data_IF_552392696144
#
_entry.id   IF_552392696144
#
_cell.length_a   1.000
_cell.length_b   1.000
_cell.length_c   1.000
_cell.angle_alpha   90.00
_cell.angle_beta   90.00
_cell.angle_gamma   90.00
#
_symmetry.space_group_name_H-M   'P 1'
#
loop_
_entity.id
_entity.type
_entity.pdbx_description
1 polymer ?
#
# COMPACT_ATOMS: atom_id res chain seq x y z
N UNK A 1 -30.82 -26.07 13.84
CA UNK A 1 -31.78 -26.09 12.56
C UNK A 1 -32.66 -24.71 12.72
N UNK A 2 -32.33 -23.44 12.28
CA UNK A 2 -33.13 -22.39 11.83
C UNK A 2 -34.12 -22.25 10.94
N UNK A 3 -35.43 -22.37 10.49
CA UNK A 3 -35.92 -22.67 9.54
C UNK A 3 -36.97 -20.85 9.81
N UNK A 4 -36.66 -20.16 8.49
CA UNK A 4 -37.40 -18.93 8.46
C UNK A 4 -38.73 -19.51 7.64
N UNK A 5 -39.80 -18.78 7.54
CA UNK A 5 -40.43 -19.20 6.67
C UNK A 5 -41.21 -17.82 6.54
N UNK A 6 -41.30 -17.10 5.20
CA UNK A 6 -41.98 -15.80 4.89
C UNK A 6 -42.83 -15.83 4.03
N UNK A 7 -43.98 -15.03 3.55
CA UNK A 7 -44.62 -14.81 2.13
C UNK A 7 -44.26 -13.63 1.84
N UNK A 8 -43.97 -14.30 0.15
CA UNK A 8 -43.24 -13.07 -0.67
C UNK A 8 -44.94 -11.91 -1.13
N UNK A 9 -44.70 -10.91 -1.12
CA UNK A 9 -45.90 -9.63 -1.41
C UNK A 9 -46.86 -10.41 -1.78
N UNK A 10 -47.09 -10.80 -3.22
CA UNK A 10 -47.71 -11.94 -4.25
C UNK A 10 -48.65 -12.93 -3.83
N UNK A 11 -48.14 -13.09 -2.71
CA UNK A 11 -48.52 -14.65 -1.61
C UNK A 11 -47.54 -15.79 -2.09
N UNK A 12 -46.53 -15.87 -2.65
CA UNK A 12 -45.62 -17.08 -2.61
C UNK A 12 -44.68 -16.87 -1.51
N UNK A 13 -44.52 -18.08 -1.24
CA UNK A 13 -43.42 -18.56 0.40
C UNK A 13 -41.49 -18.46 -0.52
N UNK A 14 -41.08 -17.76 0.76
CA UNK A 14 -39.73 -18.18 0.78
C UNK A 14 -39.37 -18.39 2.14
N UNK A 15 -38.81 -19.68 1.94
CA UNK A 15 -38.02 -20.78 3.18
C UNK A 15 -36.28 -20.86 2.95
N UNK A 16 -36.42 -19.63 4.27
CA UNK A 16 -34.48 -20.73 4.57
C UNK A 16 -34.36 -21.41 5.82
N UNK A 17 -32.97 -22.38 5.26
CA UNK A 17 -33.22 -23.46 5.98
C UNK A 17 -31.41 -23.04 6.48
N UNK A 18 -31.10 -22.92 7.94
CA UNK A 18 -29.71 -22.55 8.18
C UNK A 18 -29.46 -23.96 8.86
N UNK A 19 -27.71 -24.72 8.62
CA UNK A 19 -27.56 -25.42 8.59
C UNK A 19 -25.76 -25.52 9.39
N UNK A 20 -25.45 -25.18 10.47
CA UNK A 20 -24.37 -24.94 11.40
C UNK A 20 -24.15 -24.15 12.71
N UNK A 21 -23.14 -24.03 12.62
CA UNK A 21 -22.74 -22.80 14.22
C UNK A 21 -21.41 -22.16 13.31
N UNK A 22 -21.12 -20.67 13.50
CA UNK A 22 -20.33 -20.03 13.12
C UNK A 22 -20.62 -19.63 11.19
N UNK A 23 -19.37 -19.71 10.43
CA UNK A 23 -19.27 -19.99 8.87
C UNK A 23 -20.55 -20.73 8.08
N UNK A 24 -21.78 -20.51 8.78
CA UNK A 24 -22.12 -21.66 7.80
C UNK A 24 -23.34 -21.21 6.41
N UNK A 25 -23.88 -21.89 5.39
CA UNK A 25 -24.60 -21.46 4.73
C UNK A 25 -25.71 -21.59 5.03
N UNK A 26 -26.98 -20.71 4.32
CA UNK A 26 -28.37 -20.68 4.37
C UNK A 26 -28.61 -21.05 3.04
N UNK A 27 -29.74 -22.00 3.03
CA UNK A 27 -30.59 -22.40 1.94
C UNK A 27 -31.45 -21.79 1.62
N UNK A 28 -31.82 -21.16 1.00
CA UNK A 28 -32.90 -20.13 0.38
C UNK A 28 -33.99 -21.44 -0.62
N UNK A 29 -35.36 -21.15 -0.20
CA UNK A 29 -35.98 -21.65 -1.70
C UNK A 29 -37.11 -21.04 -1.72
N UNK A 30 -37.62 -20.34 -3.11
CA UNK A 30 -38.55 -19.90 -3.00
C UNK A 30 -39.43 -20.36 -4.18
N UNK A 31 -41.25 -20.14 -4.58
CA UNK A 31 -42.13 -20.81 -5.48
C UNK A 31 -40.92 -19.88 -6.39
N UNK A 32 -41.53 -20.21 -7.47
CA UNK A 32 -41.19 -19.96 -9.07
C UNK A 32 -41.80 -18.40 -9.21
N UNK A 33 -41.02 -17.47 -9.65
CA UNK A 33 -41.50 -16.11 -10.32
C UNK A 33 -41.74 -15.98 -11.11
N UNK A 34 -43.35 -16.05 -11.72
CA UNK A 34 -43.37 -16.18 -13.08
C UNK A 34 -44.24 -14.29 -13.79
N UNK A 35 -43.58 -13.71 -13.24
CA UNK A 35 -43.88 -12.16 -13.08
C UNK A 35 -43.25 -10.89 -12.84
N UNK A 36 -43.72 -10.44 -12.08
CA UNK A 36 -42.44 -8.74 -11.84
C UNK A 36 -41.33 -9.56 -10.63
N UNK A 37 -40.12 -8.46 -10.67
CA UNK A 37 -39.55 -8.44 -9.37
C UNK A 37 -40.33 -8.42 -8.25
N UNK A 38 -39.53 -9.02 -7.15
CA UNK A 38 -40.40 -8.87 -6.00
C UNK A 38 -39.52 -9.17 -4.82
N UNK A 39 -39.74 -8.27 -3.12
CA UNK A 39 -38.55 -7.88 -2.34
C UNK A 39 -39.42 -8.20 -1.37
N UNK A 40 -38.42 -8.90 -0.03
CA UNK A 40 -38.83 -9.20 1.34
C UNK A 40 -37.65 -8.86 2.00
N UNK A 41 -37.91 -8.41 3.16
CA UNK A 41 -37.11 -8.16 4.33
C UNK A 41 -36.89 -9.40 5.09
N UNK A 42 -35.59 -9.99 4.87
CA UNK A 42 -34.68 -11.51 5.68
C UNK A 42 -34.49 -10.59 7.03
N UNK A 43 -35.13 -11.05 8.02
CA UNK A 43 -33.62 -10.70 9.51
C UNK A 43 -33.74 -11.71 10.05
N UNK A 44 -32.55 -12.05 10.15
CA UNK A 44 -31.56 -13.71 11.11
C UNK A 44 -31.44 -13.58 12.67
N UNK A 45 -31.90 -14.01 13.34
CA UNK A 45 -32.05 -14.34 14.42
C UNK A 45 -30.87 -15.10 15.26
N UNK A 46 -30.38 -14.86 16.19
CA UNK A 46 -29.79 -16.01 16.99
C UNK A 46 -30.42 -16.62 17.86
N UNK A 47 -29.51 -17.76 18.88
CA UNK A 47 -30.26 -18.60 19.42
C UNK A 47 -31.17 -18.08 20.20
N UNK A 48 -30.98 -16.99 21.16
CA UNK A 48 -31.82 -16.29 21.95
C UNK A 48 -33.01 -15.43 21.62
N UNK A 49 -32.88 -15.37 20.11
CA UNK A 49 -33.82 -14.90 19.28
C UNK A 49 -33.85 -13.16 19.20
N UNK A 50 -32.89 -12.81 19.34
CA UNK A 50 -32.75 -11.45 19.02
C UNK A 50 -32.11 -11.30 17.28
N UNK A 51 -32.71 -10.56 16.70
CA UNK A 51 -32.63 -10.03 15.47
C UNK A 51 -31.01 -10.21 15.09
N UNK A 52 -30.01 -10.46 14.66
CA UNK A 52 -29.08 -10.38 14.47
C UNK A 52 -28.48 -9.26 13.43
N UNK A 53 -29.21 -9.40 12.23
CA UNK A 53 -29.42 -8.92 11.04
C UNK A 53 -30.38 -8.98 9.99
N UNK A 54 -31.21 -7.77 9.40
CA UNK A 54 -32.09 -8.10 8.82
C UNK A 54 -31.42 -7.26 6.96
N UNK A 55 -32.01 -8.02 5.94
CA UNK A 55 -31.67 -7.66 4.60
C UNK A 55 -32.70 -7.28 3.74
N UNK A 56 -32.46 -6.71 3.10
CA UNK A 56 -33.33 -6.47 1.77
C UNK A 56 -33.04 -7.75 0.55
N UNK A 57 -34.04 -8.76 0.36
CA UNK A 57 -33.64 -10.03 -0.71
C UNK A 57 -34.77 -9.49 -2.11
N UNK A 58 -33.86 -8.72 -3.09
CA UNK A 58 -34.96 -8.92 -4.20
C UNK A 58 -34.91 -10.38 -5.11
N UNK A 59 -35.99 -10.75 -5.50
CA UNK A 59 -35.50 -11.78 -6.26
C UNK A 59 -36.52 -11.29 -7.45
N UNK A 60 -35.67 -11.52 -8.80
CA UNK A 60 -35.58 -10.95 -10.34
C UNK A 60 -36.86 -12.11 -11.04
N UNK A 61 -37.89 -11.68 -11.73
CA UNK A 61 -38.99 -12.40 -12.22
C UNK A 61 -38.09 -13.06 -13.09
N UNK A 62 -38.46 -14.29 -13.60
CA UNK A 62 -37.77 -14.98 -14.46
C UNK A 62 -36.16 -15.46 -14.95
N UNK A 63 -35.81 -14.83 -13.62
CA UNK A 63 -34.58 -14.93 -13.74
C UNK A 63 -33.86 -15.53 -12.49
N UNK A 64 -34.82 -15.78 -11.52
CA UNK A 64 -34.55 -16.48 -10.19
C UNK A 64 -32.87 -16.04 -9.52
N UNK A 65 -32.91 -14.85 -9.42
CA UNK A 65 -31.26 -14.05 -9.48
C UNK A 65 -32.08 -13.37 -7.78
N UNK A 66 -31.60 -13.62 -6.71
CA UNK A 66 -31.40 -13.05 -5.40
C UNK A 66 -30.21 -11.99 -5.55
N UNK A 67 -30.94 -10.60 -5.47
CA UNK A 67 -29.74 -9.79 -4.98
C UNK A 67 -30.07 -9.30 -3.59
N UNK A 68 -28.83 -8.61 -3.04
CA UNK A 68 -29.00 -7.98 -1.50
C UNK A 68 -28.30 -6.55 -1.54
N UNK A 69 -29.10 -5.44 -2.12
CA UNK A 69 -28.67 -4.20 -1.98
C UNK A 69 -27.46 -4.02 -1.25
N UNK A 70 -27.50 -4.27 -0.29
CA UNK A 70 -26.23 -4.38 0.95
C UNK A 70 -24.75 -5.40 0.83
N UNK A 71 -24.50 -5.69 -0.32
CA UNK A 71 -23.39 -6.65 -0.42
C UNK A 71 -23.90 -8.05 0.16
N UNK A 72 -22.59 -8.95 0.64
CA UNK A 72 -23.31 -10.56 0.89
C UNK A 72 -23.43 -10.32 2.40
N UNK A 73 -24.28 -11.26 2.53
CA UNK A 73 -24.91 -11.75 4.04
C UNK A 73 -24.34 -11.80 4.86
N UNK A 74 -24.07 -11.34 6.48
CA UNK A 74 -22.95 -11.14 7.34
C UNK A 74 -23.18 -11.58 8.86
N UNK A 75 -22.57 -12.63 9.27
CA UNK A 75 -23.17 -12.86 10.72
C UNK A 75 -22.46 -11.51 11.60
N UNK A 76 -22.97 -11.86 12.78
CA UNK A 76 -22.46 -10.85 13.48
C UNK A 76 -20.96 -11.31 14.49
N UNK A 77 -20.87 -12.67 14.26
CA UNK A 77 -20.05 -12.70 14.17
C UNK A 77 -18.78 -13.01 13.06
N UNK A 78 -18.75 -12.16 12.44
CA UNK A 78 -18.29 -12.12 10.79
C UNK A 78 -18.17 -13.39 9.84
N UNK A 79 -18.95 -13.96 9.89
CA UNK A 79 -19.16 -15.26 8.96
C UNK A 79 -20.30 -14.45 7.59
N UNK A 80 -19.82 -15.29 6.29
CA UNK A 80 -20.63 -14.61 5.32
C UNK A 80 -21.59 -15.95 4.74
N UNK A 81 -22.70 -15.47 4.42
CA UNK A 81 -23.52 -16.85 4.00
C UNK A 81 -23.56 -16.55 2.21
N UNK A 82 -23.24 -17.70 1.74
CA UNK A 82 -23.62 -17.54 0.16
C UNK A 82 -25.17 -18.48 0.19
N UNK A 83 -25.91 -17.53 -0.78
CA UNK A 83 -27.02 -17.87 -1.46
C UNK A 83 -27.18 -18.64 -2.82
N UNK A 84 -27.61 -19.98 -2.25
CA UNK A 84 -27.15 -20.83 -3.41
C UNK A 84 -29.03 -20.95 -4.35
N UNK A 85 -28.66 -21.02 -5.21
CA UNK A 85 -30.21 -21.29 -6.42
C UNK A 85 -30.54 -22.48 -5.80
N UNK A 86 -31.86 -23.05 -5.71
CA UNK A 86 -32.32 -24.46 -6.12
C UNK A 86 -32.43 -25.23 -7.41
N UNK A 87 -31.91 -25.86 -7.84
CA UNK A 87 -31.92 -26.73 -9.30
C UNK A 87 -30.44 -26.39 -9.99
N UNK A 88 -29.72 -25.66 -9.40
CA UNK A 88 -28.07 -25.56 -10.28
C UNK A 88 -27.11 -26.34 -9.46
N UNK A 89 -26.30 -27.38 -10.32
CA UNK A 89 -25.37 -27.62 -9.75
C UNK A 89 -24.89 -26.74 -8.94
N UNK A 90 -24.42 -26.97 -7.50
CA UNK A 90 -23.37 -26.48 -6.84
C UNK A 90 -22.27 -26.39 -7.59
N UNK A 91 -22.23 -25.35 -8.30
CA UNK A 91 -20.79 -24.84 -8.89
C UNK A 91 -20.06 -24.31 -7.92
N UNK A 92 -18.86 -25.29 -7.43
CA UNK A 92 -17.98 -24.73 -6.41
C UNK A 92 -17.56 -23.59 -6.69
N UNK A 93 -17.55 -22.39 -5.58
CA UNK A 93 -16.94 -21.38 -5.68
C UNK A 93 -16.56 -21.14 -5.88
N UNK A 94 -16.42 -20.31 -7.29
CA UNK A 94 -14.48 -20.33 -8.08
C UNK A 94 -14.08 -19.80 -6.96
N UNK A 95 -12.87 -20.20 -6.71
CA UNK A 95 -12.35 -20.13 -5.43
C UNK A 95 -11.62 -18.62 -5.20
N UNK A 96 -12.34 -17.82 -4.36
CA UNK A 96 -11.81 -16.62 -4.11
C UNK A 96 -10.50 -16.10 -4.12
N UNK A 97 -10.52 -15.70 -4.94
CA UNK A 97 -8.59 -14.77 -5.74
C UNK A 97 -8.19 -14.59 -4.83
N UNK A 98 -7.46 -15.31 -3.96
CA UNK A 98 -6.44 -14.61 -2.23
C UNK A 98 -5.01 -14.32 -3.55
N UNK A 99 -4.18 -12.77 -2.63
CA UNK A 99 -3.21 -12.10 -3.23
C UNK A 99 -2.44 -12.27 -2.06
N UNK A 100 -1.20 -12.47 -2.49
CA UNK A 100 0.09 -11.89 -1.40
C UNK A 100 0.64 -10.29 -1.71
N UNK A 101 0.56 -9.86 -0.67
CA UNK A 101 0.88 -8.49 -0.78
C UNK A 101 2.50 -8.38 -1.18
N UNK A 102 2.53 -7.71 -1.91
CA UNK A 102 4.03 -7.31 -2.25
C UNK A 102 4.75 -6.12 -1.72
N UNK A 103 5.93 -5.88 -1.29
CA UNK A 103 6.72 -4.77 -1.13
C UNK A 103 6.56 -3.77 -2.38
N UNK A 104 6.57 -3.65 -3.63
CA UNK A 104 7.06 -3.54 -4.73
C UNK A 104 6.52 -4.26 -5.88
N UNK A 105 6.52 -3.48 -7.20
CA UNK A 105 6.86 -4.06 -8.61
C UNK A 105 7.78 -3.67 -8.71
N UNK A 106 8.81 -4.19 -9.60
CA UNK A 106 9.95 -3.29 -10.30
C UNK A 106 9.55 -3.95 -11.84
N UNK A 107 9.88 -2.85 -12.69
CA UNK A 107 9.62 -2.60 -14.22
C UNK A 107 11.20 -2.16 -14.88
N UNK A 108 11.26 -3.67 -16.16
CA UNK A 108 12.65 -3.35 -16.83
C UNK A 108 12.41 -2.80 -18.03
N UNK A 109 11.30 -1.97 -18.27
CA UNK A 109 11.24 -1.43 -19.64
C UNK A 109 10.20 -1.83 -20.75
N UNK A 110 9.44 -2.82 -20.27
CA UNK A 110 9.10 -3.43 -20.88
C UNK A 110 7.59 -4.31 -20.64
N UNK A 111 7.07 -3.54 -19.33
CA UNK A 111 5.85 -3.76 -18.76
C UNK A 111 5.12 -2.30 -18.61
N UNK A 112 3.78 -2.88 -18.95
CA UNK A 112 2.78 -1.70 -18.79
C UNK A 112 1.24 -1.72 -18.37
N UNK A 113 0.49 -1.02 -17.65
CA UNK A 113 -0.79 -1.77 -17.68
C UNK A 113 -1.55 -0.42 -18.48
N UNK A 114 -2.84 -1.17 -19.02
CA UNK A 114 -4.07 0.12 -19.18
C UNK A 114 -4.89 -0.11 -18.34
N UNK A 115 -5.10 0.94 -17.83
CA UNK A 115 -6.60 0.82 -17.09
C UNK A 115 -7.56 1.65 -17.02
N UNK A 116 -7.99 1.60 -18.75
CA UNK A 116 -9.20 1.92 -19.77
C UNK A 116 -9.68 3.06 -18.58
N UNK A 117 -9.43 4.00 -17.65
CA UNK A 117 -9.47 5.31 -17.03
C UNK A 117 -8.85 6.35 -17.51
N UNK A 118 -10.17 7.02 -18.41
CA UNK A 118 -9.74 8.45 -18.57
C UNK A 118 -9.68 9.55 -17.20
N UNK A 119 -8.32 10.21 -16.92
CA UNK A 119 -8.40 11.37 -15.83
C UNK A 119 -9.31 12.12 -16.30
N UNK A 120 -10.01 13.01 -15.25
CA UNK A 120 -10.79 14.09 -15.18
C UNK A 120 -10.13 15.04 -14.26
N UNK A 121 -10.46 16.13 -14.43
CA UNK A 121 -9.94 17.13 -14.43
C UNK A 121 -9.97 17.79 -12.26
N UNK A 122 -10.77 16.95 -11.80
CA UNK A 122 -10.42 17.39 -10.62
C UNK A 122 -9.73 15.88 -9.57
N UNK A 123 -9.13 15.39 -10.71
CA UNK A 123 -8.42 13.75 -10.20
C UNK A 123 -7.29 14.21 -10.11
N UNK A 124 -6.45 13.46 -8.24
CA UNK A 124 -5.45 13.83 -8.05
C UNK A 124 -4.51 12.73 -8.28
N UNK A 125 -3.63 12.32 -9.08
CA UNK A 125 -2.67 10.97 -9.47
C UNK A 125 -1.55 11.15 -8.35
N UNK A 126 -1.39 9.64 -7.60
CA UNK A 126 -0.13 10.11 -6.05
C UNK A 126 0.17 8.46 -6.86
N UNK A 127 1.84 8.88 -6.83
CA UNK A 127 2.94 7.39 -7.07
C UNK A 127 3.91 7.64 -6.09
N UNK A 128 4.08 6.14 -5.28
CA UNK A 128 5.31 6.10 -4.71
C UNK A 128 6.57 4.97 -5.56
N UNK A 129 7.69 5.86 -5.77
CA UNK A 129 8.21 5.28 -7.10
C UNK A 129 9.28 5.07 -6.77
N UNK A 130 10.72 4.51 -7.32
CA UNK A 130 11.94 4.14 -7.19
C UNK A 130 12.36 4.21 -8.46
N UNK A 131 13.77 5.16 -8.98
CA UNK A 131 13.74 5.09 -10.62
C UNK A 131 15.42 4.76 -10.16
N UNK A 132 15.87 3.69 -10.61
CA UNK A 132 17.09 3.53 -10.55
C UNK A 132 18.05 3.57 -12.16
N UNK A 133 17.37 4.37 -13.31
CA UNK A 133 18.21 3.57 -14.22
C UNK A 133 18.60 5.40 -14.83
N UNK A 134 19.03 5.85 -15.14
CA UNK A 134 19.83 7.26 -15.74
C UNK A 134 19.76 7.15 -16.96
N UNK A 135 18.80 7.18 -17.55
CA UNK A 135 18.57 6.78 -19.39
C UNK A 135 18.66 8.16 -19.81
N UNK A 136 19.75 8.54 -20.91
CA UNK A 136 19.30 9.54 -21.83
C UNK A 136 17.94 9.43 -22.78
N UNK A 137 16.94 8.69 -22.38
CA UNK A 137 15.57 8.68 -22.73
C UNK A 137 14.38 8.51 -21.84
N UNK A 138 13.49 9.28 -22.76
CA UNK A 138 12.18 9.25 -21.19
C UNK A 138 11.94 8.49 -21.23
N UNK A 139 11.38 8.33 -20.15
CA UNK A 139 10.58 6.86 -19.76
C UNK A 139 9.56 7.38 -18.39
N UNK A 140 8.26 6.60 -18.91
CA UNK A 140 7.18 7.10 -18.17
C UNK A 140 6.67 6.22 -17.32
N UNK A 141 6.22 6.96 -16.12
CA UNK A 141 5.65 6.55 -14.69
C UNK A 141 3.88 6.43 -15.20
N UNK A 142 3.80 7.05 -15.87
CA UNK A 142 2.83 7.19 -16.87
C UNK A 142 2.11 7.68 -17.46
N UNK A 143 0.85 7.99 -18.38
CA UNK A 143 0.80 8.80 -19.62
C UNK A 143 -0.25 8.44 -20.35
N UNK A 144 -1.11 9.61 -21.03
CA UNK A 144 -2.18 9.14 -21.92
C UNK A 144 -1.31 9.65 -22.81
N UNK A 145 -1.38 9.74 -24.17
CA UNK A 145 -1.37 10.11 -25.89
C UNK A 145 -1.39 11.54 -26.41
N UNK A 146 -2.48 12.12 -25.93
CA UNK A 146 -2.50 13.21 -27.25
C UNK A 146 -2.02 14.43 -26.52
N UNK A 147 -2.13 15.54 -27.44
CA UNK A 147 -2.16 17.25 -27.06
C UNK A 147 -1.96 17.28 -25.66
N UNK A 148 -3.15 16.85 -25.33
CA UNK A 148 -3.44 17.50 -23.54
C UNK A 148 -3.21 15.98 -22.54
N UNK A 149 -2.12 15.79 -23.24
CA UNK A 149 -1.87 14.82 -22.38
C UNK A 149 -1.69 15.14 -20.82
N UNK A 150 -1.90 13.77 -20.08
CA UNK A 150 -1.72 13.70 -18.32
C UNK A 150 -0.40 12.46 -18.12
N UNK A 151 0.64 13.19 -17.99
CA UNK A 151 2.23 12.19 -17.85
C UNK A 151 3.03 12.75 -16.82
N UNK A 152 3.81 11.35 -16.43
CA UNK A 152 5.13 11.72 -15.41
C UNK A 152 5.86 11.52 -16.43
N UNK A 153 7.51 11.78 -17.12
CA UNK A 153 8.82 10.93 -17.43
C UNK A 153 9.37 11.69 -16.54
N UNK A 154 10.58 10.94 -16.85
CA UNK A 154 11.92 10.96 -15.93
C UNK A 154 13.05 10.70 -17.15
N UNK A 155 13.74 11.83 -17.18
CA UNK A 155 14.44 11.90 -18.20
C UNK A 155 15.88 12.29 -17.53
N UNK A 156 17.03 11.69 -17.58
CA UNK A 156 18.53 12.35 -17.39
C UNK A 156 18.52 13.07 -15.89
N UNK A 157 17.79 12.67 -15.19
CA UNK A 157 17.97 13.10 -13.22
C UNK A 157 16.66 14.09 -13.32
N UNK A 158 16.05 14.48 -14.61
CA UNK A 158 14.62 15.01 -14.12
C UNK A 158 13.46 14.87 -14.45
N UNK A 159 12.98 14.95 -13.66
CA UNK A 159 11.09 14.65 -14.23
C UNK A 159 10.22 15.78 -14.58
N UNK A 160 9.53 15.63 -15.22
CA UNK A 160 8.64 16.43 -16.06
C UNK A 160 7.44 15.54 -16.15
N UNK A 161 6.32 17.13 -15.64
CA UNK A 161 5.60 16.43 -15.92
C UNK A 161 4.48 17.29 -16.68
N UNK A 162 3.22 17.05 -17.03
CA UNK A 162 2.06 17.44 -17.26
C UNK A 162 0.40 17.11 -17.13
N UNK A 163 -0.31 18.06 -16.88
CA UNK A 163 -1.73 17.66 -17.04
C UNK A 163 -2.36 18.45 -17.66
N UNK A 164 -2.88 18.48 -18.83
CA UNK A 164 -3.33 18.76 -19.66
C UNK A 164 -2.75 19.57 -20.82
N UNK A 165 -2.46 20.85 -21.34
CA UNK A 165 -1.99 20.75 -22.34
C UNK A 165 -0.78 21.56 -21.95
N UNK A 166 -0.45 22.24 -20.71
CA UNK A 166 1.09 22.73 -20.39
C UNK A 166 2.00 22.08 -19.89
N UNK A 167 2.99 22.09 -19.93
CA UNK A 167 4.57 21.20 -20.23
C UNK A 167 5.04 22.12 -18.54
N UNK A 168 5.38 21.37 -17.48
CA UNK A 168 6.34 22.08 -16.85
C UNK A 168 7.60 20.81 -16.22
N UNK A 169 8.38 21.55 -15.85
CA UNK A 169 9.92 20.90 -15.79
C UNK A 169 10.51 21.03 -14.00
N UNK A 170 10.55 19.84 -13.51
CA UNK A 170 10.72 19.69 -12.23
C UNK A 170 12.30 19.22 -12.04
N UNK A 171 12.85 19.96 -10.63
CA UNK A 171 13.91 19.14 -10.34
C UNK A 171 14.53 18.76 -10.74
N UNK A 172 16.44 18.64 -10.53
CA UNK A 172 17.13 17.45 -10.93
C UNK A 172 16.92 16.35 -9.76
N UNK A 173 16.46 15.26 -10.16
CA UNK A 173 16.22 14.14 -9.66
C UNK A 173 17.56 13.62 -9.09
N UNK A 174 17.75 13.74 -8.24
CA UNK A 174 19.57 12.89 -7.87
C UNK A 174 18.45 11.34 -7.10
N UNK A 175 17.95 10.35 -8.13
CA UNK A 175 17.50 9.17 -7.44
C UNK A 175 16.84 8.92 -6.38
N UNK A 176 15.95 7.82 -6.56
CA UNK A 176 15.80 6.55 -5.80
C UNK A 176 14.15 6.58 -5.13
N UNK A 177 13.93 7.06 -4.20
CA UNK A 177 12.24 6.96 -3.82
C UNK A 177 11.87 7.95 -3.62
N UNK A 178 11.15 8.44 -4.30
CA UNK A 178 9.85 9.44 -4.79
C UNK A 178 8.32 9.89 -4.42
N UNK A 179 8.04 10.28 -3.84
CA UNK A 179 6.26 10.81 -3.62
C UNK A 179 6.45 12.01 -4.99
N UNK A 180 5.33 11.47 -5.64
CA UNK A 180 4.58 12.48 -6.66
C UNK A 180 3.12 12.45 -6.61
N UNK A 181 2.68 13.51 -6.58
CA UNK A 181 1.58 14.02 -6.66
C UNK A 181 1.05 15.04 -8.00
N UNK A 182 0.35 14.80 -8.57
CA UNK A 182 -0.04 15.70 -9.93
C UNK A 182 -1.88 15.60 -9.93
N UNK A 183 -2.30 17.11 -10.28
CA UNK A 183 -3.26 17.13 -9.81
C UNK A 183 -3.34 18.54 -10.95
N UNK A 184 -4.53 19.23 -11.72
CA UNK A 184 -4.81 20.36 -11.91
C UNK A 184 -3.79 21.84 -11.26
N UNK A 185 -3.42 22.05 -11.94
CA UNK A 185 -2.48 23.36 -11.94
C UNK A 185 -1.15 23.02 -11.07
N UNK A 186 -1.17 22.09 -10.53
CA UNK A 186 0.78 22.13 -9.90
C UNK A 186 0.36 20.19 -9.83
N UNK A 187 1.76 20.07 -9.55
CA UNK A 187 2.78 18.77 -9.42
C UNK A 187 3.48 18.87 -8.23
N UNK A 188 3.38 18.28 -7.21
CA UNK A 188 4.26 17.83 -6.02
C UNK A 188 4.98 17.03 -5.91
N UNK A 189 6.08 16.97 -5.76
CA UNK A 189 7.65 16.05 -5.92
C UNK A 189 8.41 16.43 -4.60
N UNK A 190 7.67 14.94 -3.60
CA UNK A 190 8.37 14.79 -2.59
C UNK A 190 7.59 15.83 -1.64
N UNK A 191 8.58 17.04 -1.57
CA UNK A 191 7.81 18.72 -1.16
C UNK A 191 7.55 20.03 -1.77
N UNK A 192 8.04 19.71 -2.86
CA UNK A 192 8.52 20.97 -3.68
C UNK A 192 7.17 20.78 -5.01
N UNK A 193 6.53 22.12 -4.35
CA UNK A 193 5.12 22.22 -5.33
C UNK A 193 5.84 23.12 -6.47
N UNK A 194 5.38 22.80 -7.58
CA UNK A 194 5.26 23.23 -9.00
C UNK A 194 4.09 23.54 -9.48
N UNK A 195 3.65 25.17 -10.09
CA UNK A 195 2.54 25.38 -11.02
C UNK A 195 2.64 24.80 -12.62
N UNK A 196 1.55 24.08 -12.83
CA UNK A 196 1.08 23.47 -14.07
C UNK A 196 0.92 24.28 -14.81
N UNK A 197 1.21 24.71 -16.37
CA UNK A 197 -0.14 25.03 -16.93
C UNK A 197 -1.03 24.22 -17.30
N UNK A 198 -2.52 25.19 -17.25
CA UNK A 198 -3.92 23.78 -17.09
C UNK A 198 -4.45 24.54 -18.68
N UNK A 199 -5.05 23.86 -19.35
CA UNK A 199 -6.22 24.04 -20.63
C UNK A 199 -7.47 23.44 -20.22
N UNK A 200 -6.70 21.99 -21.02
CA UNK A 200 -8.24 21.04 -20.95
C UNK A 200 -7.18 19.74 -20.75
N UNK A 201 -8.34 18.89 -20.58
CA UNK A 201 -7.91 17.48 -20.16
C UNK A 201 -7.98 16.15 -21.41
N UNK A 202 -6.79 14.82 -21.27
CA UNK A 202 -7.42 14.07 -22.13
C UNK A 202 -8.45 13.50 -22.62
N UNK A 203 -8.44 12.77 -23.86
CA UNK A 203 -10.11 11.99 -23.47
C UNK A 203 -9.46 10.64 -23.91
N UNK A 204 -7.94 10.44 -23.68
CA UNK A 204 -7.30 8.77 -23.74
C UNK A 204 -7.07 8.50 -22.41
N UNK A 205 -7.36 7.10 -22.05
CA UNK A 205 -7.06 5.97 -21.15
C UNK A 205 -5.80 5.99 -20.66
N UNK A 206 -5.28 6.33 -19.55
CA UNK A 206 -4.34 6.00 -18.45
C UNK A 206 -3.39 4.85 -18.88
N UNK A 207 -2.07 4.94 -19.40
CA UNK A 207 -1.15 4.01 -19.26
C UNK A 207 -0.74 4.08 -17.74
N UNK A 208 -0.16 3.27 -16.83
CA UNK A 208 0.61 2.99 -16.40
C UNK A 208 1.84 2.35 -16.57
N UNK A 209 2.97 2.54 -16.43
CA UNK A 209 4.49 2.28 -16.32
C UNK A 209 4.81 2.51 -17.82
N UNK A 210 3.76 3.31 -18.69
CA UNK A 210 4.48 3.02 -19.83
C UNK A 210 3.76 5.00 -20.49
N UNK A 211 3.80 5.28 -21.59
CA UNK A 211 3.13 6.52 -22.22
C UNK A 211 2.32 5.39 -23.26
N UNK A 212 0.95 5.88 -23.57
CA UNK A 212 0.23 5.74 -24.63
C UNK A 212 0.78 6.68 -26.25
N UNK A 213 0.89 5.91 -26.96
CA UNK A 213 1.42 6.32 -28.43
C UNK A 213 -0.03 6.96 -28.83
N UNK A 214 -0.07 7.89 -29.70
CA UNK A 214 -1.33 8.24 -30.40
C UNK A 214 -2.14 7.04 -31.39
N UNK A 215 -1.13 6.03 -31.80
CA UNK A 215 -1.60 4.47 -32.00
C UNK A 215 -2.33 3.80 -31.40
N UNK A 216 -2.41 4.18 -29.83
CA UNK A 216 -2.68 3.44 -28.61
C UNK A 216 -2.05 2.38 -28.47
N UNK A 217 -0.62 2.35 -28.91
CA UNK A 217 0.31 1.11 -28.46
C UNK A 217 1.26 1.59 -26.93
N UNK A 218 1.48 1.23 -26.34
CA UNK A 218 2.78 1.33 -25.20
C UNK A 218 3.79 1.96 -25.48
N UNK A 219 4.65 3.24 -25.32
CA UNK A 219 5.57 3.78 -25.90
C UNK A 219 6.70 4.02 -24.76
N UNK A 220 8.04 3.96 -24.67
CA UNK A 220 8.80 4.81 -23.59
C UNK A 220 8.53 4.13 -21.98
N UNK A 221 8.60 3.04 -21.85
CA UNK A 221 8.11 2.10 -20.41
C UNK A 221 8.94 2.69 -19.77
N UNK A 222 8.81 2.68 -18.10
CA UNK A 222 9.12 2.93 -17.31
C UNK A 222 10.21 1.82 -16.71
N UNK A 223 11.32 2.40 -16.24
CA UNK A 223 12.45 1.22 -15.45
C UNK A 223 12.63 1.79 -13.96
N UNK A 224 11.71 0.68 -12.95
CA UNK A 224 12.57 1.26 -11.80
C UNK A 224 11.20 0.47 -10.97
N UNK A 225 10.87 0.90 -9.50
CA UNK A 225 10.21 0.19 -8.85
C UNK A 225 8.83 0.72 -8.42
N UNK A 226 7.92 0.56 -8.17
CA UNK A 226 6.56 0.98 -7.51
C UNK A 226 6.05 0.49 -6.48
N UNK A 227 5.44 1.15 -5.45
CA UNK A 227 5.00 0.45 -4.49
C UNK A 227 3.46 0.48 -4.43
N UNK A 228 3.13 2.07 -4.81
CA UNK A 228 1.26 2.17 -4.82
C UNK A 228 1.28 3.39 -5.75
N UNK A 229 0.41 3.08 -6.79
CA UNK A 229 -0.06 3.69 -7.52
C UNK A 229 -1.43 4.15 -7.30
N UNK A 230 -2.14 6.08 -7.28
CA UNK A 230 -3.33 5.92 -6.59
C UNK A 230 -3.99 7.28 -7.36
N UNK A 231 -5.41 6.90 -7.95
CA UNK A 231 -6.38 8.31 -8.68
C UNK A 231 -7.36 8.78 -7.31
N UNK A 232 -7.31 9.78 -7.15
CA UNK A 232 -8.58 10.40 -6.02
C UNK A 232 -9.06 11.59 -6.63
N UNK A 233 -10.11 11.79 -6.34
CA UNK A 233 -10.83 13.14 -6.13
C UNK A 233 -11.59 13.46 -5.16
N UNK A 234 -12.17 15.20 -5.13
CA UNK A 234 -13.33 15.32 -4.07
C UNK A 234 -14.28 14.28 -3.40
N UNK A 235 -14.24 13.06 -3.94
CA UNK A 235 -15.84 12.37 -3.81
C UNK A 235 -14.99 10.58 -3.28
N UNK A 236 -13.86 11.16 -3.07
CA UNK A 236 -12.61 10.16 -2.21
C UNK A 236 -11.94 9.47 -3.57
N UNK A 237 -11.52 8.06 -3.05
CA UNK A 237 -10.26 7.30 -3.90
C UNK A 237 -11.29 6.38 -4.79
N UNK A 238 -10.51 6.57 -6.09
CA UNK A 238 -11.40 6.11 -7.55
C UNK A 238 -10.77 5.04 -7.47
N UNK A 239 -9.08 4.78 -7.83
CA UNK A 239 -8.32 3.67 -7.88
C UNK A 239 -7.02 3.48 -7.06
N UNK A 240 -7.04 2.44 -6.82
CA UNK A 240 -5.66 2.02 -5.57
C UNK A 240 -5.07 1.13 -6.03
N UNK A 241 -4.00 1.24 -6.62
CA UNK A 241 -3.32 -0.31 -7.19
C UNK A 241 -1.64 -0.41 -6.53
N UNK A 242 -1.96 -1.71 -5.59
CA UNK A 242 -0.83 -2.42 -4.82
C UNK A 242 0.07 -3.34 -5.30
N UNK A 243 1.20 -3.55 -4.74
CA UNK A 243 1.70 -4.74 -5.56
C UNK A 243 1.12 -6.12 -4.82
N UNK A 244 0.83 -7.04 -5.90
CA UNK A 244 0.58 -8.48 -5.37
C UNK A 244 0.84 -9.58 -6.51
N UNK A 245 1.07 -10.35 -5.34
CA UNK A 245 0.89 -12.07 -6.38
C UNK A 245 0.08 -12.48 -6.04
N UNK A 246 -0.33 -12.88 -7.56
CA UNK A 246 -2.04 -13.94 -7.57
C UNK A 246 -1.51 -15.28 -6.86
N UNK A 247 -2.02 -15.71 -6.25
CA UNK A 247 -1.98 -17.08 -4.89
C UNK A 247 -2.20 -18.18 -6.27
N UNK A 248 -3.22 -18.25 -6.98
CA UNK A 248 -3.51 -19.39 -7.97
C UNK A 248 -2.72 -19.85 -9.07
N UNK A 249 -1.97 -18.74 -9.27
CA UNK A 249 -1.01 -18.81 -10.11
C UNK A 249 0.72 -18.29 -10.39
N UNK A 250 0.76 -17.96 -9.47
CA UNK A 250 2.07 -17.13 -8.98
C UNK A 250 2.52 -16.00 -9.65
N UNK A 251 1.10 -15.25 -10.38
CA UNK A 251 1.51 -14.43 -11.41
C UNK A 251 1.52 -12.75 -10.98
N UNK A 252 2.68 -11.90 -11.02
CA UNK A 252 2.58 -10.20 -10.03
C UNK A 252 1.75 -9.25 -10.76
N UNK A 253 1.25 -8.52 -10.00
CA UNK A 253 0.53 -7.18 -10.98
C UNK A 253 0.42 -6.40 -9.54
N UNK A 254 -0.69 -5.77 -10.02
CA UNK A 254 -1.23 -4.65 -9.18
C UNK A 254 -2.55 -4.95 -9.09
N UNK A 255 -3.12 -5.21 -7.92
CA UNK A 255 -4.13 -5.22 -7.30
C UNK A 255 -5.10 -3.45 -7.00
N UNK A 256 -6.14 -3.42 -7.57
CA UNK A 256 -6.96 -2.18 -7.63
C UNK A 256 -7.73 -2.41 -6.29
N UNK A 257 -7.30 -1.91 -5.08
CA UNK A 257 -8.30 -2.54 -3.45
C UNK A 257 -9.35 -1.87 -3.74
N UNK A 258 -9.35 -1.27 -4.58
CA UNK A 258 -11.14 -0.12 -4.75
C UNK A 258 -11.90 -1.09 -5.26
N UNK A 259 -11.66 -1.42 -6.31
CA UNK A 259 -12.70 -2.44 -7.29
C UNK A 259 -12.19 -3.57 -7.31
N UNK A 260 -11.13 -4.57 -6.93
CA UNK A 260 -10.85 -5.91 -6.61
C UNK A 260 -10.39 -6.65 -8.21
N UNK A 261 -9.81 -5.22 -8.61
CA UNK A 261 -9.26 -5.57 -10.19
C UNK A 261 -7.94 -6.10 -9.81
N UNK A 262 -7.64 -7.28 -10.44
CA UNK A 262 -6.05 -7.74 -10.56
C UNK A 262 -5.25 -7.04 -11.96
N UNK A 263 -4.75 -6.41 -11.99
CA UNK A 263 -4.00 -5.94 -13.13
C UNK A 263 -2.38 -6.62 -13.09
N UNK A 264 -2.03 -7.52 -14.37
CA UNK A 264 -0.89 -8.18 -14.99
C UNK A 264 -0.20 -6.89 -15.78
N UNK A 265 0.84 -7.03 -16.76
CA UNK A 265 1.64 -6.65 -17.02
C UNK A 265 0.84 -6.95 -18.68
N UNK A 266 0.73 -6.09 -19.43
CA UNK A 266 0.21 -6.33 -20.72
C UNK A 266 1.16 -6.02 -22.01
N UNK A 267 2.89 -5.85 -21.10
CA UNK A 267 3.48 -5.54 -22.23
C UNK A 267 4.41 -7.39 -22.49
N UNK A 268 5.24 -7.06 -22.81
CA UNK A 268 6.39 -8.15 -23.12
C UNK A 268 6.57 -9.17 -22.25
N UNK A 269 6.85 -8.11 -21.42
CA UNK A 269 7.53 -8.90 -19.85
C UNK A 269 6.48 -9.27 -19.03
N UNK A 270 6.45 -10.14 -17.57
CA UNK A 270 6.08 -10.45 -16.55
C UNK A 270 6.76 -9.06 -15.85
N UNK A 271 5.80 -8.43 -14.65
CA UNK A 271 6.15 -7.54 -13.33
C UNK A 271 7.26 -8.89 -12.71
N UNK A 272 8.68 -7.78 -12.09
CA UNK A 272 9.03 -8.27 -10.85
C UNK A 272 8.47 -8.28 -9.14
N UNK A 273 8.54 -8.88 -9.09
CA UNK A 273 7.79 -9.06 -7.36
C UNK A 273 9.19 -8.55 -6.48
N UNK A 274 8.69 -7.55 -5.10
CA UNK A 274 9.21 -7.05 -4.25
C UNK A 274 8.82 -8.39 -3.37
N UNK A 275 9.55 -8.55 -1.55
CA UNK A 275 9.41 -9.57 -0.95
C UNK A 275 7.60 -9.31 -0.84
N UNK A 276 7.58 -10.70 -0.33
CA UNK A 276 6.03 -10.73 0.05
C UNK A 276 5.97 -10.14 1.41
N UNK A 277 4.69 -9.70 1.22
CA UNK A 277 4.45 -8.95 2.94
C UNK A 277 3.29 -10.16 3.15
N UNK A 278 3.27 -11.35 4.10
CA UNK A 278 2.21 -11.80 4.72
C UNK A 278 1.33 -11.28 5.55
N UNK A 279 0.62 -10.66 5.88
CA UNK A 279 -0.33 -10.40 7.13
C UNK A 279 -1.39 -10.61 7.19
N UNK A 280 -1.77 -11.48 8.63
CA UNK A 280 -2.78 -12.20 9.16
C UNK A 280 -3.79 -11.57 8.90
N UNK A 281 -4.87 -12.26 9.43
CA UNK A 281 -6.55 -11.33 9.20
C UNK A 281 -6.45 -10.72 10.64
N UNK A 282 -7.38 -9.47 10.23
CA UNK A 282 -7.55 -8.46 11.41
C UNK A 282 -6.60 -7.64 11.43
N UNK A 283 -5.62 -7.39 10.46
CA UNK A 283 -4.16 -6.16 10.59
C UNK A 283 -4.93 -5.73 9.07
N UNK A 284 -4.46 -4.72 8.55
CA UNK A 284 -4.24 -3.62 7.52
C UNK A 284 -3.02 -3.29 7.10
N UNK A 285 -2.19 -3.32 6.10
CA UNK A 285 -0.80 -2.73 5.55
C UNK A 285 -1.93 -1.38 4.71
N UNK A 286 -0.97 -0.41 6.17
CA UNK A 286 -1.18 1.41 5.98
C UNK A 286 0.16 1.71 5.18
N UNK A 287 0.37 2.92 4.62
CA UNK A 287 1.63 3.33 4.17
C UNK A 287 2.70 3.88 4.69
N UNK A 288 2.09 3.97 5.60
CA UNK A 288 3.33 4.78 6.99
C UNK A 288 2.74 4.75 8.38
N UNK A 289 3.90 5.01 8.89
CA UNK A 289 3.21 5.01 10.69
C UNK A 289 3.91 6.63 11.13
N UNK A 290 2.98 7.63 11.37
CA UNK A 290 3.23 8.60 12.39
C UNK A 290 3.30 8.25 13.53
N UNK A 291 5.23 8.99 13.54
CA UNK A 291 5.55 9.19 15.19
C UNK A 291 5.24 10.63 15.69
N UNK A 292 4.59 10.80 16.61
CA UNK A 292 4.57 12.62 17.26
C UNK A 292 5.05 12.43 18.89
N UNK A 293 6.87 11.87 18.99
CA UNK A 293 6.93 11.95 20.09
C UNK A 293 6.63 11.14 21.18
N UNK A 294 5.42 10.54 21.15
CA UNK A 294 4.87 9.31 21.86
C UNK A 294 4.87 8.20 21.30
N UNK A 295 5.43 8.28 20.64
CA UNK A 295 5.54 6.54 19.51
C UNK A 295 7.24 6.08 19.55
N UNK A 296 7.77 4.97 19.99
CA UNK A 296 8.95 4.48 19.61
C UNK A 296 8.47 2.85 19.53
N UNK A 297 9.27 1.94 19.07
CA UNK A 297 9.16 0.67 19.08
C UNK A 297 10.37 -0.12 19.19
N UNK A 298 10.52 -1.23 19.64
CA UNK A 298 11.94 -2.21 20.36
C UNK A 298 11.96 -3.03 18.81
N UNK A 299 13.22 -3.08 18.39
CA UNK A 299 13.31 -4.76 17.85
C UNK A 299 13.36 -6.04 18.61
N UNK A 300 13.78 -5.77 19.67
CA UNK A 300 14.69 -6.85 20.11
C UNK A 300 16.09 -7.40 20.15
N UNK A 301 16.51 -6.54 19.06
CA UNK A 301 17.71 -7.27 18.75
C UNK A 301 19.20 -6.14 18.68
N UNK A 302 20.34 -6.69 19.51
CA UNK A 302 20.89 -5.74 19.67
C UNK A 302 22.02 -5.72 18.51
N UNK A 303 22.52 -4.63 17.75
CA UNK A 303 23.28 -4.13 17.06
C UNK A 303 24.74 -4.27 17.51
N UNK A 304 25.44 -4.95 16.28
CA UNK A 304 26.90 -5.40 16.53
C UNK A 304 27.84 -4.85 15.20
N UNK A 305 29.07 -5.09 15.25
CA UNK A 305 29.74 -4.32 13.94
C UNK A 305 29.51 -5.13 12.45
N UNK A 306 28.27 -6.36 12.36
CA UNK A 306 28.33 -6.79 11.40
C UNK A 306 26.49 -6.37 10.64
N UNK A 307 25.87 -5.72 11.98
CA UNK A 307 24.29 -5.27 11.78
C UNK A 307 24.44 -4.43 10.49
N UNK A 308 23.60 -4.00 10.13
CA UNK A 308 23.06 -3.56 8.57
C UNK A 308 21.53 -3.22 9.18
N UNK A 309 20.77 -1.62 8.17
CA UNK A 309 19.70 -1.51 8.76
C UNK A 309 19.56 -0.52 7.16
N UNK A 310 18.25 -0.85 7.06
CA UNK A 310 17.44 -0.45 5.49
C UNK A 310 16.31 0.78 6.02
N UNK A 311 16.08 1.50 6.40
CA UNK A 311 15.19 2.79 6.43
C UNK A 311 14.17 3.67 5.77
N UNK A 312 12.98 3.47 5.84
CA UNK A 312 12.53 4.90 4.68
C UNK A 312 11.88 5.14 5.50
N UNK A 313 11.64 6.89 5.79
CA UNK A 313 11.49 8.03 6.92
C UNK A 313 11.13 9.25 6.08
N UNK A 314 9.90 10.14 6.97
CA UNK A 314 9.79 11.69 6.39
C UNK A 314 10.15 12.21 7.50
N UNK A 315 10.42 12.94 7.80
CA UNK A 315 10.59 14.30 8.84
C UNK A 315 9.65 15.14 8.75
N UNK A 316 8.79 16.13 9.35
CA UNK A 316 7.99 16.71 9.41
C UNK A 316 8.32 17.67 10.11
N UNK A 317 9.51 17.83 10.78
CA UNK A 317 9.82 18.60 11.92
C UNK A 317 10.95 19.01 11.65
N UNK A 318 11.96 20.03 11.76
CA UNK A 318 13.51 20.37 11.94
C UNK A 318 13.93 20.89 13.14
N UNK A 319 12.57 21.01 13.78
CA UNK A 319 13.20 22.34 15.11
C UNK A 319 13.02 21.53 16.47
N UNK A 320 13.90 20.21 16.42
CA UNK A 320 14.26 19.38 17.59
C UNK A 320 15.17 18.47 16.84
N UNK A 321 16.29 17.88 17.61
CA UNK A 321 17.17 16.54 17.81
C UNK A 321 15.99 15.72 17.80
N UNK A 322 16.00 14.44 16.24
CA UNK A 322 15.27 13.61 16.46
C UNK A 322 15.97 12.26 16.00
N UNK A 323 15.65 10.96 16.99
CA UNK A 323 16.49 10.00 16.72
C UNK A 323 15.49 9.06 16.05
N UNK A 324 15.66 8.51 14.96
CA UNK A 324 15.22 7.62 13.95
C UNK A 324 15.28 6.00 14.65
N UNK A 325 16.49 6.02 15.00
CA UNK A 325 16.83 4.43 15.87
C UNK A 325 18.08 4.67 16.59
N UNK A 326 18.61 3.74 17.57
CA UNK A 326 19.18 3.84 18.04
C UNK A 326 19.99 4.23 19.22
N UNK A 327 21.16 4.09 19.91
CA UNK A 327 21.38 4.24 21.28
C UNK A 327 22.27 5.11 20.93
N UNK A 328 22.76 6.06 22.15
CA UNK A 328 22.77 7.57 22.55
C UNK A 328 24.51 6.63 23.28
N UNK A 329 24.70 5.95 24.03
CA UNK A 329 26.01 5.48 25.09
C UNK A 329 26.41 3.83 24.60
N UNK A 330 28.09 3.91 24.64
CA UNK A 330 29.01 3.43 24.63
C UNK A 330 28.94 3.11 23.12
N UNK A 331 28.88 1.34 22.50
CA UNK A 331 29.15 1.34 21.09
C UNK A 331 27.60 1.67 20.54
N UNK A 332 28.02 2.72 18.95
CA UNK A 332 26.39 3.15 18.99
C UNK A 332 26.45 2.72 17.56
N UNK A 333 24.55 2.52 17.47
CA UNK A 333 24.21 1.96 16.13
C UNK A 333 23.17 3.54 16.14
N UNK A 334 23.27 4.27 15.23
CA UNK A 334 22.21 5.35 15.86
C UNK A 334 21.89 6.09 14.50
N UNK A 335 20.81 6.69 13.94
CA UNK A 335 20.40 7.83 13.33
C UNK A 335 19.86 8.64 13.60
N UNK A 336 19.89 9.53 13.96
CA UNK A 336 19.95 10.91 14.37
C UNK A 336 19.92 12.27 13.58
N UNK A 337 18.83 13.06 14.09
CA UNK A 337 18.27 14.47 13.02
C UNK A 337 18.37 15.62 14.05
N UNK A 338 19.15 16.49 12.72
CA UNK A 338 19.38 17.95 13.17
C UNK A 338 19.22 18.48 12.93
N UNK A 339 18.88 19.62 12.59
CA UNK A 339 18.76 21.21 12.77
C UNK A 339 19.42 20.86 10.67
N UNK A 340 18.58 20.22 9.88
CA UNK A 340 18.79 19.89 8.38
C UNK A 340 19.85 18.81 8.17
N UNK A 341 20.39 18.33 9.00
CA UNK A 341 21.28 17.66 8.97
C UNK A 341 21.32 16.05 9.69
N UNK A 342 21.26 14.57 8.96
CA UNK A 342 21.53 13.39 9.52
C UNK A 342 23.07 12.54 10.23
N UNK A 343 23.18 12.80 11.16
CA UNK A 343 23.76 12.13 11.50
C UNK A 343 23.51 10.55 12.03
N UNK A 344 24.90 9.64 11.57
CA UNK A 344 24.54 7.98 10.79
C UNK A 344 26.00 7.66 11.82
N UNK A 345 25.81 6.93 13.35
CA UNK A 345 26.72 6.49 13.82
C UNK A 345 26.83 5.38 13.87
N UNK A 346 27.87 4.25 13.93
CA UNK A 346 28.31 3.07 13.40
C UNK A 346 29.25 3.26 14.07
N UNK A 347 29.30 2.35 15.53
CA UNK A 347 30.71 2.22 16.44
C UNK A 347 30.90 3.20 16.70
N UNK A 348 32.67 4.04 16.37
CA UNK A 348 33.14 4.88 16.35
C UNK A 348 33.16 6.12 15.23
N UNK A 349 32.75 5.73 14.54
CA UNK A 349 32.17 6.35 12.53
C UNK A 349 30.79 7.36 12.94
N UNK A 350 31.22 8.44 12.12
CA UNK A 350 30.11 9.68 12.17
C UNK A 350 30.13 9.82 11.21
N UNK A 351 29.52 9.38 9.87
CA UNK A 351 29.14 10.15 9.07
C UNK A 351 27.73 10.87 8.72
N UNK A 352 28.18 12.34 7.88
CA UNK A 352 26.95 13.27 8.18
C UNK A 352 26.13 13.64 6.83
N UNK A 353 25.24 13.53 7.01
CA UNK A 353 24.65 13.68 5.68
C UNK A 353 23.21 15.13 5.76
N UNK A 354 23.17 15.77 4.56
CA UNK A 354 22.03 16.80 4.44
C UNK A 354 20.57 15.99 4.50
N UNK A 355 20.05 16.86 5.42
CA UNK A 355 18.39 16.71 5.18
C UNK A 355 17.46 17.44 5.13
N UNK A 356 16.53 17.39 4.41
CA UNK A 356 15.51 18.50 4.38
C UNK A 356 14.29 17.91 5.37
N UNK A 357 13.47 18.58 5.36
CA UNK A 357 11.89 18.32 6.52
C UNK A 357 11.03 18.10 4.84
N UNK A 358 9.77 17.32 5.62
CA UNK A 358 9.06 17.01 4.62
C UNK A 358 9.49 15.70 3.49
N UNK A 359 10.79 15.79 2.90
CA UNK A 359 11.72 14.85 1.99
C UNK A 359 11.36 13.30 2.57
N UNK A 360 11.50 12.35 1.55
CA UNK A 360 11.43 11.33 1.99
C UNK A 360 12.70 10.89 1.23
N UNK A 361 13.34 10.20 2.68
CA UNK A 361 15.00 9.69 2.47
C UNK A 361 14.96 7.98 2.72
N UNK A 362 15.80 7.33 1.82
CA UNK A 362 16.18 5.96 2.02
C UNK A 362 17.30 5.73 2.85
N UNK A 363 17.49 5.55 4.13
CA UNK A 363 19.01 5.48 4.56
C UNK A 363 19.27 4.23 4.74
N UNK A 364 20.96 3.75 4.27
CA UNK A 364 21.18 2.52 4.33
C UNK A 364 22.69 2.88 5.07
N UNK A 365 22.43 1.53 6.35
CA UNK A 365 23.90 1.90 7.10
C UNK A 365 23.86 0.10 6.75
N UNK A 366 25.47 -0.30 6.50
CA UNK A 366 26.21 -1.30 6.78
C UNK A 366 27.31 -0.95 6.90
N UNK A 367 27.95 -2.43 7.24
CA UNK A 367 29.25 -2.08 7.93
C UNK A 367 30.31 -1.31 6.64
N UNK A 368 31.35 -0.28 7.16
CA UNK A 368 31.90 0.58 6.90
C UNK A 368 31.83 1.56 5.56
N UNK A 369 30.10 1.15 5.55
CA UNK A 369 29.14 2.20 4.54
C UNK A 369 27.81 2.57 4.91
N UNK A 370 27.57 3.76 5.13
CA UNK A 370 26.30 4.89 5.24
C UNK A 370 25.49 5.70 3.52
N UNK A 371 24.54 5.44 3.55
CA UNK A 371 23.93 5.89 2.31
C UNK A 371 22.83 6.24 2.87
N UNK A 372 22.93 7.84 2.32
CA UNK A 372 21.00 8.45 2.43
C UNK A 372 20.61 9.12 0.95
N UNK A 373 19.91 8.39 -0.08
CA UNK A 373 19.65 8.26 -1.05
C UNK A 373 20.43 7.74 -2.27
N UNK A 374 21.48 8.75 -2.52
CA UNK A 374 22.48 8.87 -4.02
C UNK A 374 24.05 9.07 -2.67
N UNK A 375 24.08 9.62 -1.56
CA UNK A 375 24.87 9.89 -1.46
C UNK A 375 25.87 9.31 0.07
N UNK A 376 26.30 8.43 -0.43
CA UNK A 376 27.62 7.20 0.01
C UNK A 376 28.24 8.46 1.08
N UNK A 377 28.87 7.62 2.65
CA UNK A 377 30.26 7.65 2.83
C UNK A 377 30.89 6.56 3.81
N UNK A 378 31.81 5.82 3.56
CA UNK A 378 32.53 5.29 4.01
C UNK A 378 33.45 5.51 5.09
N UNK A 379 33.52 4.78 5.71
CA UNK A 379 34.57 4.34 7.24
C UNK A 379 34.97 3.08 7.72
N UNK A 380 36.12 3.31 8.45
CA UNK A 380 36.47 1.74 9.14
C UNK A 380 35.66 1.60 10.34
N UNK A 381 35.40 0.41 10.13
CA UNK A 381 34.52 -0.25 11.40
C UNK A 381 35.57 -0.72 12.26
N UNK A 382 35.16 -0.49 13.63
CA UNK A 382 35.84 -0.91 14.85
C UNK A 382 34.58 -2.41 15.28
N UNK A 383 35.14 -3.14 16.03
CA UNK A 383 34.42 -4.21 16.62
C UNK A 383 33.50 -3.53 18.02
N UNK A 384 32.13 -4.19 17.28
CA UNK A 384 31.54 -3.65 18.45
C UNK A 384 30.31 -4.49 18.96
N UNK A 385 29.33 -4.25 19.86
CA UNK A 385 28.42 -4.48 20.44
C UNK A 385 27.30 -3.68 21.05
N UNK A 386 26.18 -3.65 20.93
CA UNK A 386 25.51 -2.42 21.41
C UNK A 386 25.09 -3.15 23.07
N UNK A 387 25.10 -2.82 23.70
CA UNK A 387 24.18 -2.68 25.67
C UNK A 387 22.81 -2.66 25.56
N UNK A 388 22.24 -2.67 24.20
CA UNK A 388 20.84 -2.46 24.78
C UNK A 388 20.41 -2.85 22.94
N UNK A 389 19.11 -3.61 22.76
CA UNK A 389 18.25 -3.73 21.97
C UNK A 389 18.04 -2.21 21.15
N UNK A 390 18.12 -2.41 20.00
CA UNK A 390 17.65 -1.21 18.99
C UNK A 390 16.28 -0.77 18.87
N UNK A 391 16.34 0.78 20.11
CA UNK A 391 14.59 1.15 19.00
C UNK A 391 14.34 1.71 18.22
N UNK A 392 13.58 2.17 17.48
CA UNK A 392 13.08 2.70 16.39
C UNK A 392 12.21 3.67 16.56
N UNK A 393 12.02 5.32 16.19
CA UNK A 393 11.62 6.45 16.76
C UNK A 393 11.62 6.72 18.17
N UNK A 394 12.69 6.59 18.43
CA UNK A 394 13.24 6.94 19.71
C UNK A 394 15.16 7.01 19.76
N UNK A 395 15.30 6.74 21.24
CA UNK A 395 16.73 6.45 21.45
C UNK A 395 16.78 5.83 22.77
N UNK A 396 18.00 5.03 22.82
CA UNK A 396 17.96 4.47 24.83
C UNK A 396 19.26 5.04 25.39
N UNK A 397 19.35 5.67 26.28
CA UNK A 397 20.87 5.79 27.44
C UNK A 397 20.89 5.15 28.50
N UNK A 398 21.70 4.11 28.60
CA UNK A 398 22.01 3.73 29.47
C UNK A 398 21.08 2.46 30.26
N UNK A 399 20.83 2.93 31.30
CA UNK A 399 19.60 2.27 32.09
C UNK A 399 18.16 3.18 32.19
N UNK A 400 17.96 4.16 31.12
CA UNK A 400 17.15 5.06 31.06
C UNK A 400 16.05 4.20 30.15
N UNK A 401 15.07 4.55 30.67
CA UNK A 401 13.36 4.38 29.47
C UNK A 401 14.10 4.74 27.82
N UNK A 402 13.13 4.14 26.82
CA UNK A 402 13.75 4.72 25.52
C UNK A 402 12.79 6.13 25.66
N UNK A 403 13.67 6.87 24.92
CA UNK A 403 13.01 8.45 25.30
C UNK A 403 12.98 8.55 23.57
N UNK A 404 11.65 9.10 23.30
CA UNK A 404 10.79 9.23 22.07
C UNK A 404 11.23 10.61 21.73
N UNK A 405 11.69 10.43 20.43
CA UNK A 405 11.43 12.01 19.98
C UNK A 405 11.75 12.21 18.57
N UNK A 406 11.58 11.21 17.50
CA UNK A 406 10.88 11.49 15.96
C UNK A 406 9.97 12.04 16.23
N UNK A 407 9.69 12.43 15.00
CA UNK A 407 8.63 13.10 14.84
C UNK A 407 8.75 13.44 13.20
N UNK A 408 7.33 12.37 12.70
CA UNK A 408 8.13 12.28 11.31
C UNK A 408 7.09 11.05 10.36
N UNK A 409 7.19 10.19 9.80
CA UNK A 409 6.94 9.25 9.34
C UNK A 409 7.96 7.97 9.26
N UNK A 410 7.58 6.60 9.44
CA UNK A 410 8.48 6.00 8.71
C UNK A 410 7.48 5.12 7.65
N UNK A 411 8.19 4.70 6.87
CA UNK A 411 7.67 3.84 5.58
C UNK A 411 7.74 1.90 5.97
N UNK A 412 9.31 2.07 6.06
CA UNK A 412 9.66 0.25 6.73
C UNK A 412 11.01 0.83 7.33
N UNK A 413 11.25 -0.53 8.07
CA UNK A 413 12.53 -0.38 9.14
C UNK A 413 13.08 -2.07 8.61
N UNK A 414 14.27 -2.37 8.16
CA UNK A 414 14.73 -3.82 8.56
C UNK A 414 15.97 -3.81 9.08
N UNK A 415 16.51 -4.61 9.23
CA UNK A 415 17.67 -5.03 9.87
C UNK A 415 18.24 -6.60 9.83
N UNK A 416 19.55 -6.67 9.44
CA UNK A 416 20.12 -7.62 9.23
C UNK A 416 21.58 -8.02 10.18
N UNK A 417 22.18 -8.81 10.61
CA UNK A 417 22.95 -9.48 10.94
C UNK A 417 23.72 -10.31 9.79
N UNK A 418 24.61 -9.64 9.46
CA UNK A 418 25.64 -10.49 8.43
C UNK A 418 24.68 -10.22 7.01
N UNK A 419 24.17 -11.60 6.71
CA UNK A 419 23.13 -11.99 5.55
C UNK A 419 22.03 -12.28 6.01
N UNK A 420 21.84 -12.55 7.49
CA UNK A 420 20.78 -13.02 8.20
C UNK A 420 19.78 -11.91 8.68
N UNK A 421 18.65 -11.66 7.85
CA UNK A 421 17.37 -10.74 7.87
C UNK A 421 16.88 -11.21 9.56
N UNK A 422 16.73 -9.96 10.27
CA UNK A 422 16.29 -10.12 11.62
C UNK A 422 14.90 -9.37 11.62
N UNK A 423 14.87 -8.43 11.05
CA UNK A 423 13.65 -7.14 11.10
C UNK A 423 13.17 -6.69 9.93
N UNK A 424 12.16 -7.39 9.49
CA UNK A 424 11.35 -6.99 8.29
C UNK A 424 9.88 -6.08 8.45
N UNK A 425 9.82 -4.63 8.50
CA UNK A 425 9.13 -4.39 9.47
C UNK A 425 8.17 -3.18 8.13
N UNK A 426 6.51 -3.83 8.12
CA UNK A 426 5.96 -3.20 7.26
C UNK A 426 5.21 -2.09 8.16
N UNK A 427 4.23 -0.86 8.12
CA UNK A 427 3.53 0.16 8.43
C UNK A 427 2.12 -0.97 8.65
N UNK A 428 1.35 -1.15 9.48
CA UNK A 428 -0.40 -2.18 9.91
C UNK A 428 -0.61 -0.86 11.06
N UNK A 429 -1.68 -1.57 10.61
CA UNK A 429 -2.62 -1.32 11.96
C UNK A 429 -3.55 -2.19 12.59
N UNK A 430 -3.94 -2.46 13.62
CA UNK A 430 -4.79 -3.22 13.82
C UNK A 430 -6.48 -3.50 13.92
N UNK A 431 -7.04 -4.37 13.20
CA UNK A 431 -8.52 -3.45 12.76
C UNK A 431 -9.06 -3.51 14.19
N UNK A 432 -8.93 -4.67 15.32
CA UNK A 432 -10.04 -4.81 16.44
C UNK A 432 -9.97 -3.07 17.01
N UNK A 433 -8.78 -2.39 17.21
CA UNK A 433 -8.96 -1.34 18.35
C UNK A 433 -8.09 0.00 16.86
N UNK A 434 -8.00 -0.14 15.80
CA UNK A 434 -7.15 0.74 15.01
C UNK A 434 -5.71 1.14 15.74
N UNK A 435 -4.76 0.22 16.24
CA UNK A 435 -3.72 0.91 16.68
C UNK A 435 -2.47 0.61 15.81
N UNK A 436 -2.18 1.64 15.20
CA UNK A 436 -1.01 1.72 13.90
C UNK A 436 0.43 1.17 14.55
N UNK A 437 0.85 0.17 14.12
CA UNK A 437 1.99 -0.12 14.41
C UNK A 437 3.12 -1.01 13.08
N UNK A 438 3.60 -1.68 13.07
CA UNK A 438 4.48 -2.74 12.20
C UNK A 438 3.91 -3.77 12.01
N UNK A 439 4.25 -4.36 11.31
CA UNK A 439 4.24 -6.28 10.75
C UNK A 439 5.30 -6.35 10.71
N UNK A 440 6.28 -7.47 11.29
CA UNK A 440 7.23 -7.65 11.55
C UNK A 440 7.04 -9.23 10.23
N UNK A 441 7.68 -9.44 9.18
CA UNK A 441 7.46 -9.99 7.76
C UNK A 441 8.82 -11.63 8.70
N UNK A 442 9.15 -11.20 9.57
CA UNK A 442 10.25 -12.27 10.11
C UNK A 442 9.73 -13.19 11.05
N UNK A 443 8.88 -12.80 11.87
CA UNK A 443 8.24 -13.40 12.98
C UNK A 443 7.01 -13.39 12.69
N UNK A 444 6.59 -12.70 11.85
CA UNK A 444 4.72 -13.04 11.57
C UNK A 444 3.88 -12.23 12.66
N UNK A 445 4.69 -11.35 13.45
CA UNK A 445 3.41 -10.85 14.50
C UNK A 445 3.93 -9.16 14.07
N UNK A 446 2.40 -8.77 14.96
CA UNK A 446 2.77 -7.33 15.20
C UNK A 446 3.28 -6.62 16.20
N UNK A 447 4.25 -5.27 15.67
CA UNK A 447 4.93 -4.78 16.65
C UNK A 447 4.14 -3.62 17.36
N UNK A 448 3.64 -3.37 18.56
CA UNK A 448 2.90 -2.38 19.10
C UNK A 448 3.99 -1.30 19.44
N UNK A 449 3.63 0.17 19.64
CA UNK A 449 4.33 1.22 19.92
C UNK A 449 4.19 0.69 21.69
N UNK A 450 5.78 1.63 22.26
CA UNK A 450 5.86 1.77 23.56
C UNK A 450 5.34 2.37 24.07
#
# INVERSE_FOLDING_TARGET
MAELKKPWSDGGSLTATYEGSGDGSAVFTSDANESLDREMEVSFVDGGRQIVVTRKVTQLGLREVFNCSDGPFRLSNGGTFNVLKVGEPIIPDEPVETYTRLTYIECNGQQYIDLGYVVKEDDIIKCYYDCNVLTKEDKFLFGTSDSKAVWLSIYNYTAYTRFGSGTSTTTNYASRNHYVEVRKESATFDVTETTLPYEEMPATPLFVFARRSTSGDAIAHFVGRCTMFKISNANGDVIELRPVKRDRDGKIGMLDVISGNFFASEGDADFIGGNEVRITEGYEIIDRVYFNKDKAFNTGYYGNNTTSIDIMFQRTSTSAAAYLFGLTQGNRLTGYLSSGSGYWRYGNAYPTFATATLKIYKGVVTPGKTTVDDTSKTFTVNEFTTSDPIPVGGYKSGTSPITKHYIGYIYYFRMWHGDTLLVDWYPCKRLSDGVEGFWDCVTQTFIEPL
#
